data_IF_737280138906
#
_entry.id   IF_737280138906
#
_cell.length_a   1.000
_cell.length_b   1.000
_cell.length_c   1.000
_cell.angle_alpha   90.00
_cell.angle_beta   90.00
_cell.angle_gamma   90.00
#
_symmetry.space_group_name_H-M   'P 1'
#
loop_
_entity.id
_entity.type
_entity.pdbx_description
1 polymer ?
#
# COMPACT_ATOMS: atom_id res chain seq x y z
N UNK A 1 18.10 -12.39 -27.06
CA UNK A 1 17.38 -12.18 -25.98
C UNK A 1 16.23 -11.32 -25.84
N UNK A 2 14.99 -11.58 -25.69
CA UNK A 2 13.98 -10.56 -26.11
C UNK A 2 14.15 -9.57 -24.43
N UNK A 3 13.88 -8.36 -24.47
CA UNK A 3 13.84 -7.33 -23.85
C UNK A 3 12.72 -7.88 -22.31
N UNK A 4 13.00 -8.64 -21.16
CA UNK A 4 12.18 -8.75 -20.40
C UNK A 4 10.99 -7.44 -20.39
N UNK A 5 9.82 -7.91 -20.86
CA UNK A 5 8.45 -6.93 -20.77
C UNK A 5 8.34 -6.50 -19.22
N UNK A 6 8.64 -5.17 -18.68
CA UNK A 6 8.95 -4.44 -17.68
C UNK A 6 7.19 -4.67 -17.14
N UNK A 7 6.75 -5.66 -16.81
CA UNK A 7 5.68 -5.65 -16.07
C UNK A 7 4.74 -4.04 -15.88
N UNK A 8 3.80 -4.31 -17.17
CA UNK A 8 3.39 -2.67 -17.61
C UNK A 8 2.51 -2.01 -16.57
N UNK A 9 3.69 -0.76 -15.88
CA UNK A 9 3.67 0.18 -15.09
C UNK A 9 2.04 0.55 -15.08
N UNK A 10 1.12 1.11 -14.23
CA UNK A 10 0.28 2.02 -14.55
C UNK A 10 0.14 3.40 -15.23
N UNK A 11 -0.24 3.37 -16.28
CA UNK A 11 0.41 4.60 -16.57
C UNK A 11 -1.23 6.10 -16.60
N UNK A 12 -1.88 5.84 -15.96
CA UNK A 12 -2.76 6.43 -15.92
C UNK A 12 -4.72 6.47 -16.94
N UNK A 13 -3.81 5.20 -17.43
CA UNK A 13 -5.06 4.62 -18.63
C UNK A 13 -5.40 3.74 -17.73
N UNK A 14 -7.15 3.42 -17.84
CA UNK A 14 -7.68 2.43 -17.58
C UNK A 14 -7.37 2.07 -15.78
N UNK A 15 -8.06 3.70 -14.90
CA UNK A 15 -7.20 3.30 -14.07
C UNK A 15 -8.66 2.24 -13.57
N UNK A 16 -9.66 2.55 -14.01
CA UNK A 16 -10.85 1.68 -13.12
C UNK A 16 -10.40 -0.02 -12.99
N UNK A 17 -9.84 -0.37 -14.12
CA UNK A 17 -9.23 -1.82 -14.23
C UNK A 17 -7.54 -2.02 -13.42
N UNK A 18 -6.93 -0.73 -13.45
CA UNK A 18 -6.07 -1.19 -12.72
C UNK A 18 -6.31 -0.93 -11.08
N UNK A 19 -7.15 0.14 -10.55
CA UNK A 19 -7.62 -0.40 -9.31
C UNK A 19 -8.36 -1.77 -8.68
N UNK A 20 -8.94 -2.11 -9.62
CA UNK A 20 -9.25 -3.60 -9.74
C UNK A 20 -8.58 -4.63 -9.09
N UNK A 21 -7.44 -4.55 -10.23
CA UNK A 21 -6.18 -5.39 -10.40
C UNK A 21 -5.39 -5.72 -8.89
N UNK A 22 -5.11 -4.21 -8.64
CA UNK A 22 -4.34 -3.81 -7.54
C UNK A 22 -5.21 -4.33 -6.29
N UNK A 23 -6.23 -3.68 -6.24
CA UNK A 23 -7.45 -4.08 -5.39
C UNK A 23 -7.29 -6.05 -4.85
N UNK A 24 -7.46 -6.80 -5.80
CA UNK A 24 -7.25 -7.96 -5.60
C UNK A 24 -5.53 -8.43 -5.02
N UNK A 25 -4.70 -7.87 -5.65
CA UNK A 25 -3.37 -8.26 -5.69
C UNK A 25 -2.99 -7.70 -4.04
N UNK A 26 -3.47 -6.50 -3.45
CA UNK A 26 -3.09 -6.32 -2.23
C UNK A 26 -4.18 -6.97 -1.38
N UNK A 27 -5.30 -7.87 -1.78
CA UNK A 27 -5.84 -8.84 -0.83
C UNK A 27 -5.20 -10.39 -0.91
N UNK A 28 -4.50 -10.63 -2.00
CA UNK A 28 -3.61 -12.14 -2.09
C UNK A 28 -2.18 -11.84 -1.07
N UNK A 29 -2.22 -10.83 -0.62
CA UNK A 29 -0.50 -10.50 0.27
C UNK A 29 -1.48 -9.73 1.86
N UNK A 30 -2.70 -9.69 1.60
CA UNK A 30 -3.16 -9.96 3.08
C UNK A 30 -3.28 -7.92 3.46
N UNK A 31 -3.21 -7.38 2.25
CA UNK A 31 -2.31 -6.21 2.58
C UNK A 31 -3.20 -5.06 2.13
N UNK A 32 -5.23 -5.48 2.08
CA UNK A 32 -5.84 -4.58 1.39
C UNK A 32 -6.46 -3.93 2.96
N UNK A 33 -6.79 -4.18 4.10
CA UNK A 33 -7.38 -3.65 5.08
C UNK A 33 -6.48 -2.14 5.26
N UNK A 34 -5.58 -2.46 4.77
CA UNK A 34 -4.52 -1.20 5.13
C UNK A 34 -4.60 -0.09 4.36
N UNK A 35 -5.59 -0.32 2.94
CA UNK A 35 -5.98 1.04 2.40
C UNK A 35 -7.21 1.51 2.66
N UNK A 36 -7.72 1.17 3.84
CA UNK A 36 -9.22 1.67 4.44
C UNK A 36 -9.51 1.76 5.85
N UNK A 37 -8.51 1.21 6.83
CA UNK A 37 -8.36 1.30 8.25
C UNK A 37 -7.71 2.00 8.78
N UNK A 38 -7.64 2.62 9.70
CA UNK A 38 -6.35 2.90 11.01
C UNK A 38 -5.25 2.28 11.65
N UNK A 39 -4.62 3.25 11.84
CA UNK A 39 -3.58 2.05 12.96
C UNK A 39 -4.43 1.61 14.04
N UNK A 40 -3.97 0.56 14.49
CA UNK A 40 -5.16 0.43 15.54
C UNK A 40 -5.08 1.00 16.91
N UNK A 41 -5.97 1.54 17.87
CA UNK A 41 -6.08 1.78 19.32
C UNK A 41 -5.60 0.41 19.93
N UNK A 42 -4.32 0.62 20.52
CA UNK A 42 -4.13 -0.76 21.68
C UNK A 42 -4.69 -0.28 22.79
N UNK A 43 -5.77 -0.88 23.64
CA UNK A 43 -6.10 -1.23 24.64
C UNK A 43 -5.01 -0.82 26.11
N UNK A 44 -4.91 0.02 27.00
CA UNK A 44 -4.18 0.42 28.03
C UNK A 44 -3.77 -0.59 29.11
N UNK A 45 -4.32 -1.77 28.74
CA UNK A 45 -4.20 -3.13 29.60
C UNK A 45 -3.42 -3.63 29.21
N UNK A 46 -2.72 -3.54 27.83
CA UNK A 46 -1.85 -4.30 26.59
C UNK A 46 -0.14 -3.70 27.91
N UNK A 47 0.55 -5.17 28.08
CA UNK A 47 1.77 -4.50 27.99
C UNK A 47 2.47 -4.39 27.18
N UNK A 48 3.54 -3.40 27.22
CA UNK A 48 3.90 -2.13 26.77
C UNK A 48 5.02 -2.93 25.61
N UNK A 49 5.47 -3.80 25.98
CA UNK A 49 5.93 -5.08 24.76
C UNK A 49 4.80 -5.07 23.81
N UNK A 50 4.35 -6.13 24.00
CA UNK A 50 3.09 -6.01 23.12
C UNK A 50 2.19 -4.74 22.33
N UNK A 51 2.14 -3.75 23.33
CA UNK A 51 1.50 -2.53 22.15
C UNK A 51 2.79 -2.50 21.25
N UNK A 52 4.22 -2.04 21.63
CA UNK A 52 5.49 -1.80 21.08
C UNK A 52 5.18 -3.12 19.58
N UNK A 53 5.18 -4.31 19.92
CA UNK A 53 5.05 -5.14 18.42
C UNK A 53 3.88 -5.19 17.86
N UNK A 54 2.89 -4.83 18.31
CA UNK A 54 1.15 -4.26 17.69
C UNK A 54 1.76 -3.45 16.60
N UNK A 55 2.42 -2.32 17.14
CA UNK A 55 2.18 -1.09 16.47
C UNK A 55 3.45 -1.05 15.39
N UNK A 56 4.85 -1.83 16.11
CA UNK A 56 5.50 -2.09 14.88
C UNK A 56 5.18 -2.61 13.82
N UNK A 57 4.62 -3.84 13.96
CA UNK A 57 4.17 -4.96 12.82
C UNK A 57 2.62 -4.16 12.19
N UNK A 58 2.24 -3.51 12.62
CA UNK A 58 1.12 -2.15 12.09
C UNK A 58 1.87 -1.67 10.52
N UNK A 59 3.31 -0.76 11.11
CA UNK A 59 3.68 0.13 10.56
C UNK A 59 4.48 -0.15 9.38
N UNK A 60 5.40 -1.79 9.64
CA UNK A 60 5.96 -2.43 8.64
C UNK A 60 4.99 -2.77 7.60
N UNK A 61 3.64 -3.55 7.70
CA UNK A 61 2.72 -4.14 7.18
C UNK A 61 1.89 -2.85 6.08
N UNK A 62 1.66 -1.27 6.84
CA UNK A 62 1.06 -0.25 5.82
C UNK A 62 2.53 0.26 4.79
N UNK A 63 3.93 -0.04 5.89
CA UNK A 63 4.99 0.38 4.69
C UNK A 63 4.70 -0.74 3.36
N UNK A 64 4.85 -1.92 3.74
CA UNK A 64 4.78 -2.70 2.39
C UNK A 64 3.49 -2.76 1.14
N UNK A 65 2.14 -1.87 2.08
CA UNK A 65 1.07 -2.01 0.97
C UNK A 65 1.07 -0.57 0.32
N UNK A 66 2.12 0.55 1.16
CA UNK A 66 2.18 1.78 0.54
C UNK A 66 3.28 1.44 -0.39
N UNK A 67 4.16 0.75 -0.52
CA UNK A 67 5.39 0.29 -1.27
C UNK A 67 4.93 -0.47 -2.87
N UNK A 68 3.88 -1.61 -2.39
CA UNK A 68 3.35 -2.28 -3.40
C UNK A 68 2.29 -1.48 -4.15
N UNK A 69 1.80 -0.98 -3.78
CA UNK A 69 0.83 0.22 -4.51
C UNK A 69 1.95 1.53 -5.44
N UNK A 70 2.83 1.84 -4.87
CA UNK A 70 4.16 2.68 -5.43
C UNK A 70 4.17 1.62 -6.62
N UNK A 71 5.28 0.81 -6.47
CA UNK A 71 5.89 0.00 -7.19
C UNK A 71 4.85 -0.46 -8.28
N UNK A 72 3.97 -0.31 -8.47
CA UNK A 72 2.52 -0.59 -9.92
C UNK A 72 2.46 0.35 -10.68
N UNK A 73 2.86 1.82 -10.33
CA UNK A 73 2.65 3.31 -10.76
C UNK A 73 3.95 3.10 -11.85
N UNK A 74 3.61 4.00 -12.72
CA UNK A 74 4.83 4.71 -13.79
C UNK A 74 5.70 5.68 -12.55
N UNK A 75 6.63 5.98 -13.13
CA UNK A 75 7.85 6.74 -12.58
C UNK A 75 7.49 8.20 -12.25
N UNK A 76 6.56 9.21 -13.23
CA UNK A 76 6.11 10.35 -12.91
C UNK A 76 4.73 10.36 -11.63
N UNK A 77 4.21 9.53 -11.90
CA UNK A 77 3.29 9.25 -10.46
C UNK A 77 4.03 8.59 -9.60
N UNK A 78 4.46 7.64 -9.58
CA UNK A 78 5.57 7.74 -8.69
C UNK A 78 6.11 8.74 -7.67
N UNK A 79 6.46 9.60 -8.47
CA UNK A 79 7.79 10.72 -7.84
C UNK A 79 6.10 10.95 -7.03
N UNK A 80 5.33 11.79 -7.67
CA UNK A 80 4.28 12.38 -7.34
C UNK A 80 3.83 12.40 -5.71
N UNK A 81 3.70 10.58 -5.66
CA UNK A 81 2.66 9.87 -4.50
C UNK A 81 3.84 9.25 -3.94
N UNK A 82 4.98 9.85 -3.65
CA UNK A 82 6.46 9.16 -3.32
C UNK A 82 5.93 9.57 -1.70
N UNK A 83 5.75 10.81 -1.46
CA UNK A 83 5.54 11.41 -0.38
C UNK A 83 4.58 10.97 0.74
N UNK A 84 3.67 10.20 0.27
CA UNK A 84 2.40 10.22 0.90
C UNK A 84 2.74 9.75 2.48
N UNK A 85 2.06 9.19 3.34
CA UNK A 85 2.87 8.67 4.94
C UNK A 85 2.05 7.38 4.83
N UNK A 86 0.85 7.37 4.68
CA UNK A 86 0.29 6.47 4.28
C UNK A 86 -0.28 5.45 3.68
N UNK A 87 -0.70 3.96 3.72
CA UNK A 87 -1.14 3.25 2.60
C UNK A 87 -2.14 3.69 2.47
N UNK A 88 -3.52 4.18 3.27
CA UNK A 88 -4.61 4.40 3.14
C UNK A 88 -4.54 5.93 1.96
N UNK A 89 -3.82 7.09 3.00
CA UNK A 89 -3.90 8.30 2.11
C UNK A 89 -3.64 8.10 0.95
N UNK A 90 -2.61 7.20 0.85
CA UNK A 90 -1.90 6.73 -1.07
C UNK A 90 -3.35 6.75 -1.48
N UNK A 91 -3.90 5.52 -1.04
CA UNK A 91 -5.05 5.10 -1.89
C UNK A 91 -6.07 5.78 -2.04
N UNK A 92 -6.25 6.88 -1.07
CA UNK A 92 -7.29 7.79 -1.12
C UNK A 92 -7.25 8.83 -2.21
N UNK A 93 -5.87 9.47 -2.14
CA UNK A 93 -5.31 10.07 -3.22
C UNK A 93 -5.22 9.68 -4.69
N UNK A 94 -5.41 8.62 -4.97
CA UNK A 94 -5.10 7.97 -5.89
C UNK A 94 -6.68 7.90 -6.63
N UNK A 95 -7.96 7.77 -5.69
CA UNK A 95 -9.43 7.47 -5.91
C UNK A 95 -9.81 8.87 -6.77
#
# INVERSE_FOLDING_TARGET
>A
MAPAEKSGKFMGIDFKRWQQKMFFYLTTLCLQRFTSEDAPEVPEVTSYKEHFMIVEAWKYSDFLCRNCILSSLQDDLYNVYSGTKTSKELWGALK
#
